data_IF_511094360192
#
_entry.id   IF_511094360192
#
_cell.length_a   1.000
_cell.length_b   1.000
_cell.length_c   1.000
_cell.angle_alpha   90.00
_cell.angle_beta   90.00
_cell.angle_gamma   90.00
#
_symmetry.space_group_name_H-M   'P 1'
#
loop_
_entity.id
_entity.type
_entity.pdbx_description
1 polymer ?
#
# COMPACT_ATOMS: atom_id res chain seq x y z
N UNK A 1 -6.56 0.74 27.09
CA UNK A 1 -6.98 1.78 26.28
C UNK A 1 -7.74 0.85 25.41
N UNK A 2 -8.54 0.94 24.30
CA UNK A 2 -9.33 -0.01 23.48
C UNK A 2 -8.79 0.78 21.48
N UNK A 3 -7.54 -0.08 21.58
CA UNK A 3 -7.09 0.87 20.09
C UNK A 3 -7.91 0.45 19.28
N UNK A 4 -9.35 1.29 18.71
CA UNK A 4 -9.50 1.52 17.95
C UNK A 4 -8.93 0.83 16.94
N UNK A 5 -9.27 -0.85 16.09
CA UNK A 5 -8.77 -1.08 14.60
C UNK A 5 -8.49 -0.64 13.75
N UNK A 6 -7.62 0.54 13.53
CA UNK A 6 -7.45 1.48 12.37
C UNK A 6 -7.87 1.02 11.26
N UNK A 7 -8.92 1.51 10.55
CA UNK A 7 -9.26 1.23 9.25
C UNK A 7 -8.25 1.83 8.13
N UNK A 8 -7.05 2.52 8.42
CA UNK A 8 -5.72 2.98 7.52
C UNK A 8 -4.55 1.77 7.35
N UNK A 9 -5.26 1.94 6.02
CA UNK A 9 -4.11 0.64 5.51
C UNK A 9 -3.36 1.25 4.31
N UNK A 10 -1.90 1.49 4.79
CA UNK A 10 -0.93 2.08 3.66
C UNK A 10 -0.26 1.00 2.76
N UNK A 11 -0.68 0.55 1.41
CA UNK A 11 -0.47 -0.25 0.05
C UNK A 11 0.60 0.13 -0.66
N UNK A 12 1.97 -0.43 -0.57
CA UNK A 12 3.01 -0.01 -1.61
C UNK A 12 3.62 -1.13 -1.85
N UNK A 13 4.51 -0.89 -3.15
CA UNK A 13 5.30 -2.10 -2.87
C UNK A 13 6.69 -2.19 -2.12
N UNK A 14 7.26 -3.45 -1.32
CA UNK A 14 8.43 -3.98 -0.65
C UNK A 14 9.99 -2.85 -1.19
N UNK A 15 9.47 -1.76 -1.66
CA UNK A 15 10.37 -0.96 -2.15
C UNK A 15 10.35 0.68 -0.86
N UNK A 16 11.73 1.63 -0.88
CA UNK A 16 11.01 2.60 0.22
C UNK A 16 10.63 3.94 -0.65
N UNK A 17 10.73 3.65 -2.51
CA UNK A 17 10.04 4.83 -2.92
C UNK A 17 8.78 5.68 -2.26
N UNK A 18 7.55 5.96 -2.67
CA UNK A 18 7.10 7.30 -2.21
C UNK A 18 6.41 6.86 -1.07
N UNK A 19 6.13 5.43 -0.63
CA UNK A 19 5.61 5.39 0.73
C UNK A 19 6.29 5.45 1.70
N UNK A 20 7.74 5.94 1.45
CA UNK A 20 8.91 6.66 2.46
C UNK A 20 8.50 7.29 3.69
N UNK A 21 8.11 8.41 2.29
CA UNK A 21 7.76 10.05 3.35
C UNK A 21 6.54 9.93 3.69
N UNK A 22 5.23 8.71 3.20
CA UNK A 22 3.99 8.55 4.09
C UNK A 22 4.09 7.76 5.23
N UNK A 23 5.25 6.47 5.50
CA UNK A 23 5.42 5.63 6.77
C UNK A 23 5.93 7.03 7.70
N UNK A 24 6.97 7.60 7.14
CA UNK A 24 7.80 8.70 7.79
C UNK A 24 6.04 10.03 8.40
N UNK A 25 5.41 10.28 8.04
CA UNK A 25 4.72 10.99 8.16
C UNK A 25 3.62 10.38 9.39
N UNK A 26 2.94 9.20 9.21
CA UNK A 26 1.72 8.54 9.63
C UNK A 26 2.48 7.70 11.34
N UNK A 27 3.95 7.47 11.58
CA UNK A 27 4.69 7.39 12.70
C UNK A 27 4.82 9.03 13.13
N UNK A 28 5.22 9.93 12.70
CA UNK A 28 5.37 11.37 13.16
C UNK A 28 3.72 11.60 13.84
N UNK A 29 2.48 11.08 13.28
CA UNK A 29 1.49 11.21 13.53
C UNK A 29 0.83 10.49 14.86
N UNK A 30 1.60 9.81 14.92
CA UNK A 30 1.05 8.38 15.99
C UNK A 30 0.21 7.70 15.39
N UNK A 31 0.32 7.63 14.42
CA UNK A 31 -1.44 7.22 13.93
C UNK A 31 -1.60 5.77 13.15
N UNK A 32 -2.23 5.22 14.13
CA UNK A 32 -2.17 3.63 13.79
C UNK A 32 -2.77 3.33 12.54
N UNK A 33 -2.01 2.31 11.80
CA UNK A 33 -2.41 1.86 10.31
C UNK A 33 -1.50 0.69 10.04
N UNK A 34 -2.07 -0.03 9.36
CA UNK A 34 -1.85 -1.42 8.81
C UNK A 34 -0.45 -1.16 7.45
N UNK A 35 0.58 -1.54 7.45
CA UNK A 35 1.48 -1.48 6.09
C UNK A 35 1.01 -3.25 5.17
N UNK A 36 0.60 -2.99 4.08
CA UNK A 36 0.75 -4.20 2.83
C UNK A 36 1.77 -3.80 2.26
N UNK A 37 2.62 -4.53 2.39
CA UNK A 37 4.04 -4.22 1.21
C UNK A 37 3.79 -5.79 0.21
N UNK A 38 3.45 -4.88 -1.10
CA UNK A 38 3.32 -6.24 -2.09
C UNK A 38 4.52 -6.30 -2.94
N UNK A 39 5.25 -7.59 -2.97
CA UNK A 39 6.45 -8.46 -3.41
C UNK A 39 5.85 -8.06 -4.44
N UNK A 40 7.31 -7.98 -5.83
CA UNK A 40 7.05 -8.52 -7.84
C UNK A 40 8.08 -9.82 -7.07
N UNK A 41 7.23 -11.03 -7.38
CA UNK A 41 7.52 -12.53 -7.99
C UNK A 41 9.03 -12.12 -8.42
N UNK A 42 9.59 -13.48 -8.63
CA UNK A 42 10.90 -13.97 -8.75
C UNK A 42 11.36 -13.85 -9.93
N UNK A 43 12.09 -13.39 -10.81
CA UNK A 43 12.42 -13.38 -12.17
C UNK A 43 12.27 -15.08 -12.03
N UNK A 44 11.64 -15.58 -14.14
CA UNK A 44 11.36 -14.15 -14.92
C UNK A 44 10.33 -13.75 -14.87
N UNK A 45 9.35 -14.36 -14.43
CA UNK A 45 7.75 -13.68 -14.69
C UNK A 45 7.59 -12.40 -14.02
N UNK A 46 8.00 -11.95 -13.02
CA UNK A 46 7.77 -10.61 -11.92
C UNK A 46 6.80 -10.73 -12.02
N UNK A 47 5.82 -11.76 -11.12
CA UNK A 47 4.58 -11.72 -10.94
C UNK A 47 4.03 -10.14 -9.98
N UNK A 48 3.00 -9.85 -10.33
CA UNK A 48 2.11 -8.54 -9.87
C UNK A 48 0.88 -8.83 -9.43
N UNK A 49 1.04 -10.10 -9.67
CA UNK A 49 -0.69 -10.24 -9.41
C UNK A 49 -0.98 -10.16 -8.13
N UNK A 50 -0.24 -9.89 -6.94
CA UNK A 50 -0.35 -9.77 -5.82
C UNK A 50 -1.17 -8.34 -5.66
N UNK A 51 -0.70 -7.41 -6.51
CA UNK A 51 -0.66 -5.99 -6.53
C UNK A 51 -2.28 -5.40 -7.64
N UNK A 52 -2.27 -6.43 -8.91
CA UNK A 52 -3.39 -6.38 -9.52
C UNK A 52 -4.73 -6.74 -9.24
N UNK A 53 -4.80 -7.54 -8.17
CA UNK A 53 -5.65 -8.68 -7.62
C UNK A 53 -6.68 -7.38 -6.29
N UNK A 54 -5.48 -6.45 -5.98
CA UNK A 54 -5.98 -5.91 -5.15
C UNK A 54 -6.49 -4.41 -5.54
N UNK A 55 -5.53 -4.23 -6.68
CA UNK A 55 -6.30 -2.83 -7.81
C UNK A 55 -7.74 -2.79 -7.75
N UNK A 56 -8.14 -3.96 -8.58
CA UNK A 56 -9.39 -4.47 -9.21
C UNK A 56 -10.53 -4.22 -7.90
N UNK A 57 -10.01 -4.85 -6.77
CA UNK A 57 -11.21 -5.08 -5.65
C UNK A 57 -11.00 -3.82 -4.91
N UNK A 58 -10.15 -2.49 -5.07
CA UNK A 58 -10.32 -1.36 -4.25
C UNK A 58 -11.02 -0.69 -5.19
N UNK A 59 -12.21 -0.28 -5.11
CA UNK A 59 -13.26 0.64 -5.60
C UNK A 59 -12.63 1.80 -5.43
N UNK A 60 -11.98 2.89 -5.92
CA UNK A 60 -10.84 3.90 -6.15
C UNK A 60 -11.63 4.56 -7.06
N UNK A 61 -12.01 5.75 -6.71
CA UNK A 61 -12.60 6.30 -7.27
C UNK A 61 -11.50 7.36 -8.37
N UNK A 62 -10.35 7.01 -8.67
CA UNK A 62 -9.26 7.74 -9.40
C UNK A 62 -9.01 6.63 -10.15
N UNK A 63 -8.29 6.55 -11.62
CA UNK A 63 -8.09 5.73 -12.31
C UNK A 63 -6.81 5.79 -11.90
N UNK A 64 -5.99 4.80 -11.59
CA UNK A 64 -4.58 4.87 -11.08
C UNK A 64 -3.88 3.85 -12.60
N UNK A 65 -3.86 4.78 -13.86
CA UNK A 65 -3.57 4.00 -14.83
C UNK A 65 -1.53 3.79 -15.27
N UNK A 66 -0.70 3.71 -13.53
CA UNK A 66 0.39 3.67 -13.18
C UNK A 66 1.16 2.60 -12.79
N UNK A 67 1.80 1.87 -13.21
CA UNK A 67 2.25 0.59 -12.42
C UNK A 67 2.72 0.93 -10.58
N UNK A 68 2.61 1.93 -10.34
CA UNK A 68 3.38 2.60 -9.17
C UNK A 68 1.74 3.26 -7.89
N UNK A 69 1.01 2.18 -7.50
CA UNK A 69 0.43 2.41 -6.51
C UNK A 69 0.33 2.55 -5.70
N UNK A 70 0.78 4.06 -4.76
CA UNK A 70 0.48 4.17 -3.61
C UNK A 70 -1.05 4.03 -3.14
N UNK A 71 -1.64 3.51 -2.24
CA UNK A 71 -2.78 3.55 -1.33
C UNK A 71 -3.18 3.89 -0.45
N UNK A 72 -3.87 5.10 0.28
CA UNK A 72 -4.18 4.63 1.66
C UNK A 72 -5.80 4.49 1.37
N UNK A 73 -6.28 3.71 2.09
CA UNK A 73 -7.33 3.25 2.87
C UNK A 73 -8.01 3.71 3.91
#
# INVERSE_FOLDING_TARGET
>A
MSLSKSNMVLGYWDIRGLAHAIRMLLEFTDTCYEERRYTCGEAPDYDKSQWLDVKFKLDLDFPNGGAGGVHLL
#
